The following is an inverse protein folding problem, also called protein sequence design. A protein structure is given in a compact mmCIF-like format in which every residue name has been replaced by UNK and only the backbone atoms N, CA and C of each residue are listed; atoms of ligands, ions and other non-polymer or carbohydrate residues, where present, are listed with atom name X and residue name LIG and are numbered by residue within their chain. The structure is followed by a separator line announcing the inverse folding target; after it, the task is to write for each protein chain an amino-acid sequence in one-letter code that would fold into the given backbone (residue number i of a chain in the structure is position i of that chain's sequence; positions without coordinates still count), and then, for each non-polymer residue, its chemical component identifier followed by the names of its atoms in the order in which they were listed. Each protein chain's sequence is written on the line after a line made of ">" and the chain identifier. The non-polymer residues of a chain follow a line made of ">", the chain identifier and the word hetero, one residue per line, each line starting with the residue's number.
data_IF_895459510014
#
_entry.id   IF_895459510014
#
_cell.length_a   1.000
_cell.length_b   1.000
_cell.length_c   1.000
_cell.angle_alpha   90.00
_cell.angle_beta   90.00
_cell.angle_gamma   90.00
#
_symmetry.space_group_name_H-M   'P 1'
#
loop_
_entity.id
_entity.type
_entity.pdbx_description
1 polymer ?
#
# COMPACT_ATOMS: atom_id res chain seq x y z
N UNK A 1 -13.55 2.87 0.94
CA UNK A 1 -13.21 1.65 0.88
C UNK A 1 -13.01 0.83 2.06
N UNK A 2 -13.56 -0.60 1.52
CA UNK A 2 -13.23 -1.61 3.39
C UNK A 2 -12.11 -2.65 2.68
N UNK A 3 -11.79 -2.57 3.69
CA UNK A 3 -10.52 -3.73 4.54
C UNK A 3 -10.66 -4.71 3.72
N UNK A 4 -9.32 -5.51 2.25
CA UNK A 4 -9.25 -6.62 1.61
C UNK A 4 -8.56 -7.38 2.92
N UNK A 5 -8.92 -8.82 3.43
CA UNK A 5 -8.49 -9.49 4.35
C UNK A 5 -8.03 -11.17 3.43
N UNK A 6 -7.03 -11.54 3.43
CA UNK A 6 -5.90 -12.56 2.93
C UNK A 6 -6.41 -13.90 4.15
N UNK A 7 -7.63 -14.82 3.40
CA UNK A 7 -6.96 -16.09 4.94
C UNK A 7 -7.04 -17.28 4.20
N UNK A 8 -6.27 -18.45 4.78
CA UNK A 8 -5.99 -19.02 4.56
C UNK A 8 -7.26 -20.21 3.97
N UNK A 9 -6.74 -21.61 3.75
CA UNK A 9 -7.79 -22.49 2.89
C UNK A 9 -9.07 -23.17 4.17
N UNK A 10 -8.42 -22.55 5.70
CA UNK A 10 -9.39 -22.62 6.64
C UNK A 10 -9.94 -21.42 7.29
N UNK A 11 -9.89 -20.65 6.66
CA UNK A 11 -10.33 -19.15 6.68
C UNK A 11 -9.36 -18.46 7.91
N UNK A 12 -8.27 -18.50 7.99
CA UNK A 12 -8.22 -18.25 9.56
C UNK A 12 -6.94 -17.19 8.54
N UNK A 13 -7.28 -15.77 9.31
CA UNK A 13 -6.63 -14.57 8.67
C UNK A 13 -5.10 -14.64 8.30
N UNK A 14 -4.53 -14.21 7.44
CA UNK A 14 -3.11 -14.76 7.06
C UNK A 14 -2.53 -13.40 7.00
N UNK A 15 -3.01 -12.24 6.52
CA UNK A 15 -2.86 -11.01 5.72
C UNK A 15 -4.09 -9.76 5.49
N UNK A 16 -3.94 -8.72 5.75
CA UNK A 16 -4.94 -7.90 5.84
C UNK A 16 -4.35 -6.30 4.58
N UNK A 17 -5.29 -5.45 3.84
CA UNK A 17 -4.63 -4.25 2.93
C UNK A 17 -5.75 -3.08 3.00
N UNK A 18 -5.57 -2.14 2.99
CA UNK A 18 -6.75 -1.32 3.25
C UNK A 18 -5.93 0.36 2.86
N UNK A 19 -6.43 1.23 3.01
CA UNK A 19 -6.02 2.52 2.64
C UNK A 19 -6.85 3.21 3.95
N UNK A 20 -6.29 4.54 4.13
CA UNK A 20 -6.19 5.76 5.38
C UNK A 20 -5.91 6.92 4.82
N UNK A 21 -6.58 7.80 5.08
CA UNK A 21 -6.23 9.43 5.03
C UNK A 21 -5.09 10.13 6.22
N UNK A 22 -3.49 10.53 6.16
CA UNK A 22 -3.21 11.04 7.60
C UNK A 22 -3.77 12.79 7.43
N UNK A 23 -3.39 13.39 8.78
CA UNK A 23 -4.11 14.36 9.06
C UNK A 23 -2.75 14.86 9.74
N UNK A 24 -1.60 15.69 8.40
CA UNK A 24 -1.85 16.16 7.48
C UNK A 24 -1.66 14.82 6.26
N UNK A 25 -2.10 15.13 5.51
CA UNK A 25 -1.86 14.01 4.50
C UNK A 25 -0.58 13.52 3.76
N UNK A 26 0.13 12.69 3.78
CA UNK A 26 0.84 12.09 3.29
C UNK A 26 1.29 13.22 2.23
N UNK A 27 0.58 12.91 1.06
CA UNK A 27 0.60 13.11 -0.28
C UNK A 27 -0.83 13.98 -0.73
N UNK A 28 -0.82 14.52 -1.39
CA UNK A 28 -1.80 15.09 -2.49
C UNK A 28 -1.95 15.30 -4.12
N UNK A 29 -2.84 15.14 -5.22
CA UNK A 29 -2.87 15.05 -6.02
C UNK A 29 -2.94 16.41 -6.85
N UNK A 30 -2.77 16.62 -8.15
CA UNK A 30 -2.27 18.15 -8.68
C UNK A 30 -3.68 19.53 -8.26
N UNK A 31 -4.54 19.18 -8.13
CA UNK A 31 -5.86 19.48 -7.16
C UNK A 31 -6.03 19.69 -6.02
N UNK A 32 -5.05 19.38 -4.93
CA UNK A 32 -4.82 19.24 -4.11
C UNK A 32 -5.71 18.38 -2.61
N UNK A 33 -6.14 17.53 -3.68
CA UNK A 33 -7.27 16.07 -2.73
C UNK A 33 -5.74 15.23 -2.40
N UNK A 34 -5.94 14.96 -1.36
CA UNK A 34 -5.57 13.81 -0.36
C UNK A 34 -5.15 12.45 -1.19
N UNK A 35 -4.08 11.66 -1.36
CA UNK A 35 -4.47 10.67 -1.66
C UNK A 35 -4.47 9.22 -1.03
N UNK A 36 -5.01 8.04 -0.85
CA UNK A 36 -5.07 7.07 0.28
C UNK A 36 -3.79 6.43 0.16
N UNK A 37 -3.43 6.46 1.40
CA UNK A 37 -2.41 5.91 2.12
C UNK A 37 -2.80 4.14 2.16
N UNK A 38 -1.65 3.55 1.73
CA UNK A 38 -1.48 2.34 2.12
C UNK A 38 -1.24 2.14 3.44
N UNK A 39 -2.08 1.26 3.84
CA UNK A 39 -1.80 0.15 5.05
C UNK A 39 -2.00 -1.39 4.92
N UNK A 40 -0.93 -2.24 4.78
CA UNK A 40 -0.32 -3.75 4.32
C UNK A 40 -0.01 -4.50 5.80
N UNK A 41 -0.24 -5.56 5.77
CA UNK A 41 0.61 -6.81 6.36
C UNK A 41 0.31 -7.98 5.89
N UNK A 42 1.32 -9.01 6.34
CA UNK A 42 1.18 -10.21 6.04
C UNK A 42 1.72 -10.59 7.49
N UNK A 43 1.40 -11.62 7.97
CA UNK A 43 1.70 -12.59 9.42
C UNK A 43 3.03 -13.45 8.94
N UNK A 44 4.03 -13.71 9.81
CA UNK A 44 5.46 -13.53 9.88
C UNK A 44 5.69 -15.21 9.19
N UNK A 45 4.89 -16.17 9.39
CA UNK A 45 4.64 -17.29 9.31
C UNK A 45 4.21 -17.85 7.67
N UNK A 46 3.31 -16.59 7.32
CA UNK A 46 3.31 -16.64 6.01
C UNK A 46 3.37 -15.61 4.45
N UNK A 47 4.88 -15.11 5.27
CA UNK A 47 5.15 -14.18 4.23
C UNK A 47 6.40 -14.89 3.35
N UNK A 48 6.57 -14.20 1.92
CA UNK A 48 7.66 -14.98 1.12
C UNK A 48 6.49 -15.64 -0.14
N UNK A 49 5.19 -16.15 0.27
CA UNK A 49 4.22 -16.89 -0.40
C UNK A 49 3.06 -15.98 -1.13
N UNK A 50 3.76 -14.99 -1.93
CA UNK A 50 3.29 -13.66 -2.68
C UNK A 50 1.90 -13.29 -2.70
N UNK A 51 1.22 -13.54 -1.11
CA UNK A 51 0.16 -13.24 -0.45
C UNK A 51 0.12 -11.40 -0.43
N UNK A 52 1.04 -10.51 0.00
CA UNK A 52 1.02 -9.36 -0.18
C UNK A 52 1.00 -9.06 -1.65
N UNK A 53 1.88 -9.45 -2.30
CA UNK A 53 1.29 -9.04 -3.86
C UNK A 53 0.14 -9.19 -4.45
N UNK A 54 -0.96 -10.46 -4.20
CA UNK A 54 -2.05 -10.57 -4.35
C UNK A 54 -2.91 -9.83 -3.55
N UNK A 55 -3.02 -9.18 -2.49
CA UNK A 55 -3.53 -8.28 -1.36
C UNK A 55 -3.36 -6.79 -2.01
N UNK A 56 -2.26 -6.32 -2.54
CA UNK A 56 -1.92 -5.10 -3.63
C UNK A 56 -2.39 -4.94 -4.86
N UNK A 57 -2.84 -6.03 -5.30
CA UNK A 57 -3.81 -6.21 -7.00
C UNK A 57 -5.17 -6.35 -6.71
N UNK A 58 -5.36 -6.50 -5.73
CA UNK A 58 -6.67 -6.29 -5.19
C UNK A 58 -7.24 -4.99 -4.19
N UNK A 59 -6.44 -4.58 -3.84
CA UNK A 59 -6.46 -3.37 -3.65
C UNK A 59 -6.52 -2.39 -4.75
N UNK A 60 -5.70 -2.49 -5.84
CA UNK A 60 -5.11 -1.54 -6.43
C UNK A 60 -6.47 -1.72 -7.82
N UNK A 61 -7.36 -2.32 -7.79
CA UNK A 61 -8.14 -2.87 -8.49
C UNK A 61 -9.44 -2.10 -8.18
N UNK A 62 -9.38 -2.16 -6.59
CA UNK A 62 -10.85 -1.31 -5.65
C UNK A 62 -10.71 0.07 -6.49
N UNK A 63 -9.24 0.46 -5.99
CA UNK A 63 -9.06 1.87 -6.40
C UNK A 63 -9.04 2.36 -7.35
N UNK A 64 -8.75 1.74 -8.10
CA UNK A 64 -9.12 2.30 -9.91
C UNK A 64 -10.00 2.90 -10.44
N UNK A 65 -11.27 2.55 -9.84
CA UNK A 65 -12.46 2.45 -10.13
C UNK A 65 -12.47 4.60 -9.53
N UNK A 66 -12.22 5.17 -8.59
CA UNK A 66 -12.61 6.31 -8.32
C UNK A 66 -11.51 7.34 -7.79
N UNK A 67 -9.58 6.53 -8.04
CA UNK A 67 -8.55 7.48 -7.84
C UNK A 67 -7.75 6.81 -9.02
N UNK A 68 -7.37 7.80 -9.06
CA UNK A 68 -5.92 7.66 -9.75
C UNK A 68 -4.33 7.62 -9.78
N UNK A 69 -3.93 7.50 -8.42
CA UNK A 69 -3.32 7.34 -8.20
C UNK A 69 -3.16 6.92 -6.20
N UNK A 70 -2.16 6.41 -5.93
CA UNK A 70 -2.30 5.91 -4.55
C UNK A 70 -0.96 6.09 -3.85
N UNK A 71 -0.66 6.23 -2.75
CA UNK A 71 0.81 6.99 -1.79
C UNK A 71 1.23 5.31 -0.56
N UNK A 72 2.24 5.52 0.03
CA UNK A 72 2.46 4.54 0.95
C UNK A 72 4.15 5.18 1.64
N UNK A 73 4.11 5.06 2.79
CA UNK A 73 5.05 5.81 3.66
C UNK A 73 5.70 4.23 4.05
N UNK A 74 6.90 4.35 3.49
CA UNK A 74 7.91 3.10 4.15
C UNK A 74 9.18 3.12 4.81
N UNK A 75 9.00 2.94 5.96
CA UNK A 75 10.76 2.90 6.57
C UNK A 75 11.85 2.73 5.43
N UNK A 76 13.00 3.12 5.51
CA UNK A 76 14.22 3.14 4.24
C UNK A 76 14.71 1.87 4.48
N UNK A 77 14.05 0.66 5.66
CA UNK A 77 14.94 -0.13 5.84
C UNK A 77 13.93 -1.93 5.73
N UNK A 78 12.22 -0.93 4.86
CA UNK A 78 11.55 -2.08 4.89
C UNK A 78 11.83 -3.00 3.66
N UNK A 79 11.89 -3.93 4.18
CA UNK A 79 12.25 -5.53 3.36
C UNK A 79 11.46 -6.17 1.92
N UNK A 80 10.03 -5.35 1.76
CA UNK A 80 9.29 -5.20 0.76
C UNK A 80 9.53 -4.15 -0.37
N UNK A 81 10.71 -3.51 -0.13
CA UNK A 81 10.99 -2.48 -1.29
C UNK A 81 10.95 -2.78 -2.64
N UNK A 82 11.53 -4.80 -2.67
CA UNK A 82 11.17 -4.81 -3.79
C UNK A 82 9.86 -5.00 -4.88
N UNK A 83 8.90 -5.50 -3.71
CA UNK A 83 7.68 -5.65 -4.01
C UNK A 83 6.84 -4.61 -4.31
N UNK A 84 7.16 -3.81 -3.36
CA UNK A 84 6.67 -2.02 -3.97
C UNK A 84 6.59 -1.73 -5.33
N UNK A 85 8.23 -1.94 -5.92
CA UNK A 85 9.06 -1.35 -7.10
C UNK A 85 8.21 -3.07 -8.38
N UNK A 86 8.14 -3.88 -8.19
CA UNK A 86 7.64 -4.98 -9.17
C UNK A 86 6.29 -4.25 -9.14
N UNK A 87 5.35 -4.29 -8.16
CA UNK A 87 4.16 -3.49 -8.45
C UNK A 87 3.77 -2.13 -8.61
N UNK A 88 4.74 -0.88 -8.75
CA UNK A 88 4.36 0.06 -9.79
C UNK A 88 4.85 1.09 -8.83
N UNK A 89 5.27 1.11 -7.41
CA UNK A 89 5.80 1.83 -7.15
C UNK A 89 6.52 2.80 -7.68
N UNK A 90 6.59 4.24 -7.42
CA UNK A 90 7.72 5.12 -7.70
C UNK A 90 8.32 5.75 -6.31
N UNK A 91 9.18 5.99 -5.80
CA UNK A 91 10.10 7.18 -4.84
C UNK A 91 9.33 8.13 -5.22
N UNK A 92 9.22 8.86 -4.16
CA UNK A 92 8.48 10.69 -4.52
C UNK A 92 9.43 11.38 -3.92
N UNK A 93 10.22 10.79 -2.98
CA UNK A 93 11.08 11.96 -1.75
C UNK A 93 10.88 10.78 -0.52
N UNK A 94 11.16 12.25 0.75
CA UNK A 94 10.57 11.84 2.35
C UNK A 94 9.54 11.99 2.58
N UNK A 95 9.45 11.02 2.98
CA UNK A 95 7.90 10.70 4.00
C UNK A 95 7.42 11.33 5.14
N UNK A 96 6.69 10.48 6.40
CA UNK A 96 6.72 10.87 7.28
C UNK A 96 7.65 10.22 8.47
N UNK A 97 8.23 10.79 8.91
CA UNK A 97 9.39 10.31 10.38
C UNK A 97 10.72 10.68 9.61
N UNK A 98 12.11 10.78 10.77
CA UNK A 98 13.06 10.56 9.81
C UNK A 98 13.62 9.67 9.24
N UNK A 99 12.71 8.44 8.73
CA UNK A 99 13.12 7.36 7.96
C UNK A 99 12.55 6.58 7.78
N UNK A 100 11.25 7.50 7.07
CA UNK A 100 10.25 7.40 5.95
C UNK A 100 10.21 7.67 4.41
N UNK A 101 10.15 6.59 3.44
CA UNK A 101 9.83 7.36 2.07
C UNK A 101 8.88 7.41 1.61
N UNK A 102 8.59 8.09 1.21
CA UNK A 102 6.97 8.34 0.48
C UNK A 102 7.19 8.02 -1.10
N UNK A 103 6.26 6.75 -1.38
CA UNK A 103 5.99 6.12 -2.10
C UNK A 103 4.82 6.33 -3.20
N UNK A 104 4.67 6.84 -4.62
CA UNK A 104 4.07 6.49 -5.43
C UNK A 104 3.38 5.50 -6.42
N UNK A 105 1.83 5.55 -6.58
CA UNK A 105 1.67 4.28 -7.69
C UNK A 105 0.37 5.11 -8.26
N UNK A 106 0.83 5.36 -9.66
CA UNK A 106 -0.45 5.57 -10.94
C UNK A 106 -1.64 4.42 -10.59
N UNK A 107 -2.55 4.21 -11.02
CA UNK A 107 -3.51 3.85 -10.54
C UNK A 107 -4.62 3.10 -11.93
N UNK A 108 -4.23 4.18 -12.75
CA UNK A 108 -4.66 4.07 -14.33
C UNK A 108 -3.31 3.79 -15.39
#
# INVERSE_FOLDING_TARGET
>A
MVPIVAADHRGAPVGAVWTYYGNPPLRCDAAGTPLPELCIAVAPGYRGEGIGAMLLDALFTTLAADHDAMCANVHVRNPANRLYERKGFRVLGQGNGPLGVALIKDLR
#
